data_IF_756403086899
#
_entry.id   IF_756403086899
#
_cell.length_a   1.000
_cell.length_b   1.000
_cell.length_c   1.000
_cell.angle_alpha   90.00
_cell.angle_beta   90.00
_cell.angle_gamma   90.00
#
_symmetry.space_group_name_H-M   'P 1'
#
loop_
_entity.id
_entity.type
_entity.pdbx_description
1 polymer ?
#
# COMPACT_ATOMS: atom_id res chain seq x y z
N UNK A 1 18.48 10.24 -34.76
CA UNK A 1 17.26 9.73 -34.32
C UNK A 1 17.39 9.50 -33.19
N UNK A 2 16.61 10.33 -32.01
CA UNK A 2 16.65 9.70 -30.90
C UNK A 2 15.40 8.82 -30.49
N UNK A 3 15.35 7.56 -30.02
CA UNK A 3 15.29 6.41 -29.61
C UNK A 3 14.23 7.09 -28.49
N UNK A 4 13.33 7.45 -28.09
CA UNK A 4 12.11 7.45 -26.76
C UNK A 4 12.15 6.16 -26.34
N UNK A 5 12.65 5.91 -25.18
CA UNK A 5 12.58 4.90 -24.25
C UNK A 5 11.43 4.96 -23.09
N UNK A 6 10.18 4.51 -23.81
CA UNK A 6 8.76 4.48 -22.75
C UNK A 6 9.30 3.98 -21.38
N UNK A 7 9.78 4.70 -20.64
CA UNK A 7 9.65 3.61 -19.26
C UNK A 7 8.62 3.64 -18.45
N UNK A 8 8.07 2.52 -18.79
CA UNK A 8 7.07 1.93 -17.87
C UNK A 8 7.22 1.53 -16.74
N UNK A 9 6.84 2.60 -16.24
CA UNK A 9 6.36 2.80 -14.84
C UNK A 9 5.60 1.65 -14.30
N UNK A 10 5.77 0.77 -13.82
CA UNK A 10 3.99 -0.47 -14.05
C UNK A 10 4.11 0.03 -12.28
N UNK A 11 3.25 1.07 -12.14
CA UNK A 11 2.49 1.07 -10.46
C UNK A 11 1.63 -0.02 -10.94
N UNK A 12 2.20 -0.79 -10.24
CA UNK A 12 0.87 -2.18 -9.56
C UNK A 12 0.69 -1.66 -8.27
N UNK A 13 -1.31 -1.18 -8.35
CA UNK A 13 -2.01 -0.90 -7.26
C UNK A 13 -1.88 -1.82 -6.75
N UNK A 14 -1.43 -2.26 -5.44
CA UNK A 14 -2.36 -3.25 -4.46
C UNK A 14 -3.14 -2.16 -4.06
N UNK A 15 -4.73 -2.19 -4.28
CA UNK A 15 -5.81 -1.46 -3.44
C UNK A 15 -5.66 -2.08 -2.20
N UNK A 16 -5.51 -0.31 -1.28
CA UNK A 16 -5.67 -1.00 0.47
C UNK A 16 -6.83 -1.30 0.68
N UNK A 17 -7.34 -2.82 0.66
CA UNK A 17 -8.74 -2.99 2.10
C UNK A 17 -8.42 -1.98 3.10
N UNK A 18 -9.41 -1.12 3.13
CA UNK A 18 -9.46 -0.22 4.68
C UNK A 18 -9.56 -1.13 5.73
N UNK A 19 -8.58 -1.56 6.50
CA UNK A 19 -8.25 -1.91 7.64
C UNK A 19 -8.58 -0.49 8.41
N UNK A 20 -9.47 -0.83 9.02
CA UNK A 20 -9.47 -0.21 10.61
C UNK A 20 -8.22 -0.28 10.89
N UNK A 21 -7.38 -0.53 11.09
CA UNK A 21 -6.62 -0.33 12.41
C UNK A 21 -6.77 1.20 13.43
N UNK A 22 -7.18 1.41 13.85
CA UNK A 22 -7.30 2.15 14.64
C UNK A 22 -6.28 2.62 15.72
N UNK A 23 -4.97 3.13 15.08
CA UNK A 23 -3.65 3.33 16.34
C UNK A 23 -3.75 4.67 15.91
N UNK A 24 -4.10 5.99 16.50
CA UNK A 24 -3.82 7.13 16.51
C UNK A 24 -2.51 7.21 16.93
N UNK A 25 -1.44 7.07 15.80
CA UNK A 25 -0.19 8.02 16.28
C UNK A 25 -0.55 9.42 16.00
N UNK A 26 -0.80 10.33 16.97
CA UNK A 26 -0.68 11.42 17.34
C UNK A 26 0.74 12.22 15.70
N UNK A 27 0.53 12.88 15.03
CA UNK A 27 1.67 13.31 15.05
C UNK A 27 2.79 13.76 15.42
N UNK A 28 3.61 13.77 15.48
CA UNK A 28 4.55 14.39 16.01
C UNK A 28 4.93 15.40 16.02
N UNK A 29 4.50 16.33 16.96
CA UNK A 29 3.91 18.00 17.04
C UNK A 29 5.14 18.44 16.23
N UNK A 30 6.04 18.14 15.99
CA UNK A 30 8.20 18.81 15.90
C UNK A 30 8.62 18.50 14.30
N UNK A 31 7.76 17.51 13.26
CA UNK A 31 8.07 16.88 12.59
C UNK A 31 7.30 17.81 11.31
N UNK A 32 8.32 18.52 10.56
CA UNK A 32 8.24 19.37 9.42
C UNK A 32 7.95 18.88 7.89
N UNK A 33 6.46 17.97 7.86
CA UNK A 33 6.36 17.23 6.73
C UNK A 33 6.39 17.93 5.24
N UNK A 34 6.67 19.24 5.40
CA UNK A 34 6.50 19.94 4.01
C UNK A 34 8.13 19.70 3.87
N UNK A 35 9.14 19.93 4.75
CA UNK A 35 10.42 20.21 4.27
C UNK A 35 10.96 19.05 3.60
N UNK A 36 12.12 19.86 2.69
CA UNK A 36 12.47 18.81 1.57
C UNK A 36 12.38 18.38 0.28
N UNK A 37 12.78 17.41 -0.29
CA UNK A 37 12.42 16.81 -2.05
C UNK A 37 11.75 16.10 -1.45
N UNK A 38 10.56 15.82 -2.57
CA UNK A 38 9.70 14.63 -3.16
C UNK A 38 10.66 13.83 -3.91
N UNK A 39 10.65 12.76 -3.99
CA UNK A 39 11.30 11.86 -5.51
C UNK A 39 11.18 12.30 -6.98
N UNK A 40 10.33 12.84 -6.57
CA UNK A 40 9.80 13.56 -7.97
C UNK A 40 10.53 15.29 -8.21
N UNK A 41 11.28 15.45 -7.59
CA UNK A 41 12.06 16.83 -7.55
C UNK A 41 13.74 16.25 -7.51
N UNK A 42 14.08 15.00 -7.79
CA UNK A 42 15.56 14.62 -7.58
C UNK A 42 15.13 13.71 -8.50
N UNK A 43 16.74 14.19 -8.83
CA UNK A 43 17.43 13.01 -9.81
C UNK A 43 18.21 11.96 -9.33
N UNK A 44 17.62 10.62 -10.35
CA UNK A 44 18.44 9.51 -9.42
C UNK A 44 19.90 8.74 -10.44
N UNK A 45 20.74 9.03 -9.28
CA UNK A 45 21.97 8.22 -9.62
C UNK A 45 22.22 7.16 -8.91
N UNK A 46 22.45 5.95 -10.26
CA UNK A 46 22.61 4.54 -9.64
C UNK A 46 24.67 3.85 -9.83
N UNK A 47 24.90 3.30 -9.17
CA UNK A 47 26.16 2.61 -9.13
C UNK A 47 26.10 1.30 -8.73
N UNK A 48 26.66 0.44 -9.56
CA UNK A 48 26.97 -1.06 -9.27
C UNK A 48 28.05 -1.38 -8.99
N UNK A 49 28.29 -2.46 -7.76
CA UNK A 49 29.33 -3.17 -7.46
C UNK A 49 29.09 -4.38 -7.19
N UNK A 50 29.55 -5.32 -8.25
CA UNK A 50 29.36 -6.67 -8.19
C UNK A 50 27.99 -6.98 -7.96
N UNK A 51 27.15 -7.74 -7.39
CA UNK A 51 25.90 -8.23 -7.31
C UNK A 51 24.67 -7.00 -6.41
N UNK A 52 25.53 -5.97 -5.90
CA UNK A 52 25.11 -4.91 -5.17
C UNK A 52 24.99 -3.63 -6.13
N UNK A 53 23.36 -2.99 -6.48
CA UNK A 53 22.86 -2.14 -6.93
C UNK A 53 22.43 -1.02 -6.17
N UNK A 54 23.21 -0.05 -5.78
CA UNK A 54 22.62 1.51 -5.11
C UNK A 54 21.90 2.39 -5.97
N UNK A 55 20.48 2.50 -5.73
CA UNK A 55 19.89 3.74 -5.95
C UNK A 55 19.39 4.52 -5.37
N UNK A 56 20.27 5.72 -5.31
CA UNK A 56 20.50 7.14 -4.95
C UNK A 56 19.64 8.38 -5.46
N UNK A 57 18.49 8.96 -4.45
CA UNK A 57 18.39 10.05 -4.90
C UNK A 57 19.02 11.25 -5.20
N UNK A 58 19.57 12.33 -5.75
CA UNK A 58 20.05 13.55 -5.61
C UNK A 58 19.76 14.35 -5.97
N UNK A 59 20.09 15.89 -5.29
CA UNK A 59 19.71 17.05 -5.38
C UNK A 59 20.08 17.78 -6.23
N UNK A 60 19.48 18.66 -6.70
CA UNK A 60 20.08 19.98 -7.93
C UNK A 60 21.58 19.99 -7.79
N UNK A 61 22.20 20.37 -6.71
CA UNK A 61 23.36 20.47 -5.80
C UNK A 61 24.37 19.28 -6.37
N UNK A 62 24.11 17.58 -6.65
CA UNK A 62 24.66 16.83 -6.88
C UNK A 62 24.65 15.87 -5.45
N UNK A 63 24.22 16.34 -4.37
CA UNK A 63 24.21 15.86 -3.27
C UNK A 63 22.40 14.74 -3.20
N UNK A 64 23.86 13.35 -2.91
CA UNK A 64 22.75 12.20 -1.96
C UNK A 64 21.78 12.94 -1.07
N UNK A 65 20.18 12.67 -0.76
CA UNK A 65 19.24 13.37 0.06
C UNK A 65 18.39 12.24 -0.08
N UNK A 66 17.31 12.44 1.28
CA UNK A 66 16.17 11.68 1.30
C UNK A 66 15.16 12.22 0.63
N UNK A 67 14.67 11.50 -0.04
CA UNK A 67 12.84 11.54 -0.69
C UNK A 67 12.08 11.55 0.25
N UNK A 68 11.27 12.92 0.57
CA UNK A 68 10.54 12.62 2.04
C UNK A 68 8.98 11.53 2.10
N UNK A 69 8.59 11.71 0.77
CA UNK A 69 7.85 10.75 0.18
C UNK A 69 7.80 9.55 -0.01
N UNK A 70 9.50 9.23 -0.05
CA UNK A 70 9.86 7.59 0.00
C UNK A 70 10.92 7.56 1.41
N UNK A 71 10.83 7.91 2.12
CA UNK A 71 11.87 8.31 3.70
C UNK A 71 12.90 7.41 3.47
N UNK A 72 13.65 7.41 2.30
CA UNK A 72 15.16 6.90 2.14
C UNK A 72 15.63 7.61 0.97
N UNK A 73 16.90 8.08 1.32
CA UNK A 73 18.24 8.51 0.40
C UNK A 73 18.42 7.42 -0.63
N UNK A 74 18.88 6.24 -0.37
CA UNK A 74 19.17 4.87 -1.15
C UNK A 74 18.40 3.76 -0.92
N UNK A 75 17.94 2.78 -1.84
CA UNK A 75 17.98 1.73 -1.81
C UNK A 75 19.15 0.78 -2.54
N UNK A 76 19.61 -0.25 -1.87
CA UNK A 76 20.74 -1.38 -1.69
C UNK A 76 19.52 -2.33 -2.51
N UNK A 77 19.94 -3.32 -3.69
CA UNK A 77 19.25 -4.31 -3.73
C UNK A 77 20.85 -5.07 -4.37
N UNK A 78 20.74 -6.23 -3.34
CA UNK A 78 21.82 -7.33 -3.86
C UNK A 78 20.46 -8.60 -4.30
N UNK A 79 21.98 -8.63 -5.99
CA UNK A 79 21.03 -10.07 -6.96
C UNK A 79 21.64 -11.39 -6.75
N UNK A 80 21.28 -12.25 -7.04
CA UNK A 80 21.84 -13.30 -7.31
C UNK A 80 22.31 -14.06 -8.73
N UNK A 81 23.08 -14.82 -8.98
CA UNK A 81 23.30 -14.93 -10.42
C UNK A 81 22.68 -15.43 -11.23
N UNK A 82 21.11 -14.93 -11.29
CA UNK A 82 19.89 -15.37 -12.50
C UNK A 82 19.79 -13.62 -12.77
N UNK A 83 20.30 -12.71 -11.57
CA UNK A 83 19.92 -11.23 -11.64
C UNK A 83 18.73 -10.88 -11.08
N UNK A 84 17.82 -12.34 -9.92
CA UNK A 84 16.78 -11.70 -8.80
C UNK A 84 17.49 -10.60 -8.08
N UNK A 85 16.31 -9.95 -7.42
CA UNK A 85 16.90 -9.30 -6.27
C UNK A 85 16.53 -10.41 -5.31
N UNK A 86 17.40 -10.57 -4.59
CA UNK A 86 17.50 -11.35 -3.29
C UNK A 86 17.27 -10.80 -1.79
N UNK A 87 18.21 -9.27 -1.59
CA UNK A 87 17.56 -8.62 -0.66
C UNK A 87 17.60 -7.40 -1.04
N UNK A 88 16.71 -6.52 -0.27
CA UNK A 88 16.68 -5.01 -0.45
C UNK A 88 16.91 -4.28 0.73
N UNK A 89 17.37 -3.37 0.71
CA UNK A 89 18.02 -2.09 1.92
C UNK A 89 17.82 -0.91 2.08
N UNK A 90 17.32 0.08 2.45
CA UNK A 90 16.73 1.45 2.51
C UNK A 90 17.97 2.19 3.74
N UNK A 91 18.60 3.18 3.41
CA UNK A 91 19.90 4.24 3.61
C UNK A 91 19.18 5.42 3.89
N UNK A 92 19.38 5.92 4.66
CA UNK A 92 19.53 7.52 4.70
C UNK A 92 20.79 8.17 4.07
N UNK A 93 20.89 9.38 3.87
CA UNK A 93 21.69 10.44 3.60
C UNK A 93 22.98 10.07 3.92
N UNK A 94 23.78 9.57 5.16
CA UNK A 94 24.26 8.78 5.91
C UNK A 94 25.51 7.61 4.96
N UNK A 95 23.87 6.87 4.93
CA UNK A 95 24.21 5.52 4.84
C UNK A 95 24.38 4.49 5.74
N UNK A 96 23.46 5.19 6.77
CA UNK A 96 22.67 4.05 7.72
C UNK A 96 21.49 3.17 7.45
N UNK A 97 21.36 2.30 8.05
CA UNK A 97 19.95 1.68 7.95
C UNK A 97 18.89 2.58 8.31
N UNK A 98 17.41 2.76 7.45
CA UNK A 98 16.55 3.38 7.64
C UNK A 98 15.16 2.98 7.64
N UNK A 99 14.19 2.92 8.51
CA UNK A 99 12.84 2.33 8.66
C UNK A 99 12.11 2.70 7.75
N UNK A 100 11.57 2.30 6.71
CA UNK A 100 10.63 2.60 5.71
C UNK A 100 9.22 2.49 6.39
N UNK A 101 8.68 3.49 5.95
CA UNK A 101 6.62 3.54 6.61
C UNK A 101 7.28 3.68 8.16
N UNK A 102 8.35 3.84 8.92
CA UNK A 102 8.39 3.14 10.35
C UNK A 102 8.56 1.91 10.81
N UNK A 103 8.53 0.96 10.20
CA UNK A 103 8.01 -0.78 10.29
C UNK A 103 9.26 -1.65 9.43
N UNK A 104 9.91 -1.47 8.42
CA UNK A 104 10.89 -2.39 8.83
C UNK A 104 12.14 -1.53 7.55
N UNK A 105 13.36 -1.98 7.46
CA UNK A 105 14.69 -1.80 7.12
C UNK A 105 15.28 -2.03 5.68
N UNK A 106 14.16 -3.35 5.40
CA UNK A 106 14.82 -4.08 4.60
C UNK A 106 13.83 -5.36 3.89
N UNK A 107 14.13 -5.67 2.54
CA UNK A 107 13.43 -7.22 2.61
C UNK A 107 14.48 -8.08 2.08
N UNK A 108 13.81 -9.50 2.20
CA UNK A 108 14.99 -10.39 1.79
C UNK A 108 13.94 -11.58 1.10
N UNK A 109 14.41 -11.92 0.21
CA UNK A 109 13.44 -12.41 -1.54
C UNK A 109 14.02 -14.03 -1.51
N UNK A 110 13.32 -15.15 -1.19
CA UNK A 110 13.73 -16.79 -1.25
C UNK A 110 13.02 -16.95 -2.85
N UNK A 111 13.43 -17.86 -3.54
CA UNK A 111 12.53 -17.87 -4.98
C UNK A 111 12.69 -19.00 -5.06
N UNK A 112 11.40 -19.62 -5.38
CA UNK A 112 11.22 -21.06 -5.54
C UNK A 112 10.43 -21.48 -7.21
N UNK A 113 10.02 -22.62 -7.59
CA UNK A 113 9.45 -22.25 -8.94
C UNK A 113 8.14 -21.23 -9.76
N UNK A 114 7.00 -21.28 -8.41
CA UNK A 114 5.80 -20.99 -8.14
C UNK A 114 5.88 -20.13 -7.25
N UNK A 115 6.66 -19.77 -6.45
CA UNK A 115 6.82 -19.06 -5.01
C UNK A 115 7.63 -17.64 -5.25
N UNK A 116 7.45 -17.13 -4.18
CA UNK A 116 8.51 -16.23 -3.48
C UNK A 116 8.07 -15.86 -2.04
N UNK A 117 8.95 -16.16 -1.12
CA UNK A 117 9.06 -15.69 0.20
C UNK A 117 9.64 -14.79 0.21
N UNK A 118 9.24 -13.76 1.08
CA UNK A 118 9.09 -12.13 1.20
C UNK A 118 9.52 -12.08 2.63
N UNK A 119 10.81 -11.63 2.88
CA UNK A 119 10.94 -11.70 4.64
C UNK A 119 10.97 -10.14 5.35
N UNK A 120 10.56 -9.48 5.94
CA UNK A 120 11.02 -8.29 6.25
C UNK A 120 11.98 -8.30 7.10
N UNK A 121 12.62 -6.99 7.49
CA UNK A 121 13.96 -7.10 8.04
C UNK A 121 13.82 -5.49 8.90
N UNK A 122 15.14 -5.99 10.23
CA UNK A 122 15.15 -4.84 10.85
C UNK A 122 16.81 -4.09 10.39
N UNK A 123 17.12 -3.23 11.11
CA UNK A 123 18.71 -2.56 10.90
C UNK A 123 19.44 -3.71 10.62
N UNK A 124 19.97 -4.58 11.67
CA UNK A 124 20.58 -6.11 11.48
C UNK A 124 20.62 -6.72 10.67
N UNK A 125 19.35 -6.50 9.71
CA UNK A 125 19.18 -7.88 8.79
C UNK A 125 18.52 -9.43 9.39
N UNK A 126 17.94 -8.93 10.73
CA UNK A 126 17.07 -9.90 11.21
C UNK A 126 15.56 -9.94 10.99
N UNK A 127 14.98 -11.04 10.57
CA UNK A 127 13.73 -11.21 10.42
C UNK A 127 13.00 -10.55 11.24
N UNK A 128 11.91 -9.47 11.19
CA UNK A 128 11.43 -8.46 12.29
C UNK A 128 9.74 -8.96 11.94
N UNK A 129 8.80 -8.84 13.04
CA UNK A 129 7.99 -8.77 13.32
C UNK A 129 6.82 -7.55 12.63
N UNK A 130 6.21 -7.38 11.90
CA UNK A 130 5.36 -5.98 11.36
C UNK A 130 4.33 -5.97 12.71
N UNK A 131 3.74 -4.62 12.22
CA UNK A 131 2.80 -3.80 13.06
C UNK A 131 1.48 -5.02 12.58
N UNK A 132 1.43 -5.09 11.54
CA UNK A 132 0.33 -6.12 11.06
C UNK A 132 0.28 -7.57 11.42
N UNK A 133 1.30 -7.73 12.14
CA UNK A 133 1.45 -9.33 13.11
C UNK A 133 2.00 -10.16 12.53
N UNK A 134 2.38 -10.36 11.06
CA UNK A 134 2.65 -11.46 10.29
C UNK A 134 4.75 -10.84 10.33
N UNK A 135 5.76 -11.86 9.88
CA UNK A 135 7.14 -10.91 9.41
C UNK A 135 7.42 -11.57 8.13
N UNK A 136 6.61 -12.39 7.48
CA UNK A 136 6.98 -12.85 6.23
C UNK A 136 5.56 -13.32 5.19
N UNK A 137 5.69 -12.74 4.11
CA UNK A 137 4.58 -13.27 3.15
C UNK A 137 5.49 -14.23 2.27
N UNK A 138 4.28 -15.28 2.08
CA UNK A 138 4.74 -17.09 1.09
C UNK A 138 3.82 -16.29 0.01
N UNK A 139 4.44 -15.60 -1.41
CA UNK A 139 3.42 -15.32 -2.36
C UNK A 139 3.53 -16.50 -3.84
N UNK A 140 2.67 -17.10 -4.16
CA UNK A 140 2.32 -17.68 -5.28
C UNK A 140 2.53 -16.73 -6.66
N UNK A 141 2.96 -17.20 -7.74
CA UNK A 141 2.59 -16.48 -8.96
C UNK A 141 2.04 -17.58 -9.83
N UNK A 142 1.27 -16.80 -10.65
CA UNK A 142 0.61 -17.65 -11.87
C UNK A 142 0.70 -16.46 -13.41
N UNK A 143 1.26 -17.24 -14.17
CA UNK A 143 1.54 -16.18 -15.58
C UNK A 143 2.70 -15.14 -15.40
N UNK A 144 3.05 -15.15 -14.06
CA UNK A 144 4.08 -14.36 -13.92
C UNK A 144 3.65 -12.94 -13.35
N UNK A 145 2.42 -13.40 -12.38
CA UNK A 145 1.48 -12.27 -11.23
C UNK A 145 1.16 -12.90 -10.14
N UNK A 146 1.79 -12.06 -8.98
CA UNK A 146 0.79 -12.51 -7.84
C UNK A 146 -0.52 -13.39 -7.88
N UNK A 147 -0.67 -14.26 -7.48
CA UNK A 147 -1.72 -14.97 -7.08
C UNK A 147 -2.26 -14.74 -5.73
N UNK A 148 -1.48 -15.67 -4.83
CA UNK A 148 -2.01 -15.57 -3.55
C UNK A 148 -0.60 -15.17 -2.63
N UNK A 149 -1.35 -14.29 -1.21
CA UNK A 149 0.07 -14.36 -0.70
C UNK A 149 -0.64 -14.74 0.76
N UNK A 150 -0.05 -15.19 1.49
CA UNK A 150 -0.38 -15.96 3.04
C UNK A 150 0.38 -15.58 3.70
N UNK A 151 0.37 -15.11 5.32
CA UNK A 151 1.25 -14.40 5.60
C UNK A 151 1.69 -15.41 7.41
N UNK A 152 2.78 -15.51 7.59
CA UNK A 152 3.73 -16.03 9.13
C UNK A 152 4.45 -15.36 10.14
N UNK A 153 4.35 -15.87 10.63
CA UNK A 153 4.99 -15.35 11.83
C UNK A 153 6.48 -15.94 11.60
N UNK A 154 7.81 -15.00 12.79
CA UNK A 154 9.30 -15.81 12.72
C UNK A 154 9.36 -16.72 12.97
N UNK A 155 8.29 -18.10 13.46
CA UNK A 155 8.38 -19.02 13.75
C UNK A 155 8.17 -20.44 12.34
N UNK A 156 7.87 -19.33 11.25
CA UNK A 156 7.16 -19.67 10.48
C UNK A 156 5.69 -20.81 10.22
N UNK A 157 4.76 -19.92 11.49
CA UNK A 157 3.56 -20.44 11.60
C UNK A 157 2.35 -19.41 11.08
N UNK A 158 1.50 -20.32 10.10
CA UNK A 158 1.06 -19.04 9.33
C UNK A 158 -0.50 -18.13 10.57
N UNK A 159 -0.21 -17.08 10.41
CA UNK A 159 -1.07 -15.87 11.03
C UNK A 159 -2.14 -15.20 10.42
N UNK A 160 -2.47 -14.78 11.34
CA UNK A 160 -3.51 -13.63 10.94
C UNK A 160 -2.90 -12.14 11.06
N UNK A 161 -2.98 -11.49 9.73
CA UNK A 161 -2.67 -10.00 9.48
C UNK A 161 -3.82 -9.30 10.43
N UNK A 162 -3.47 -8.18 10.97
CA UNK A 162 -4.44 -6.77 11.72
C UNK A 162 -5.81 -6.98 11.23
N UNK A 163 -5.87 -7.30 9.90
CA UNK A 163 -7.10 -7.23 9.01
C UNK A 163 -8.07 -8.64 9.42
N UNK A 164 -7.62 -9.65 10.00
CA UNK A 164 -8.11 -10.59 10.64
C UNK A 164 -8.46 -11.77 9.61
N UNK A 165 -7.31 -11.96 8.68
CA UNK A 165 -7.32 -12.94 7.37
C UNK A 165 -6.09 -13.38 7.83
N UNK A 166 -5.65 -14.57 7.11
CA UNK A 166 -4.68 -15.51 6.46
C UNK A 166 -3.41 -15.17 5.53
N UNK A 167 -4.42 -14.86 4.26
CA UNK A 167 -3.81 -14.21 2.66
C UNK A 167 -4.75 -13.67 2.19
N UNK A 168 -4.53 -13.29 1.05
CA UNK A 168 -5.54 -12.67 -0.24
C UNK A 168 -5.12 -13.52 -1.38
N UNK A 169 -6.37 -13.77 -2.05
CA UNK A 169 -6.26 -14.46 -3.69
C UNK A 169 -6.73 -12.96 -4.51
N UNK A 170 -5.68 -12.97 -5.19
CA UNK A 170 -5.71 -11.75 -6.36
C UNK A 170 -6.09 -12.39 -8.14
N UNK A 171 -7.19 -11.77 -8.51
CA UNK A 171 -7.99 -12.00 -10.03
C UNK A 171 -7.38 -10.81 -10.39
N UNK A 172 -7.43 -10.98 -11.91
CA UNK A 172 -7.07 -10.03 -12.77
C UNK A 172 -7.41 -10.23 -13.88
N UNK A 173 -7.87 -9.25 -14.89
CA UNK A 173 -8.67 -9.06 -16.59
C UNK A 173 -7.51 -8.69 -17.11
N UNK A 174 -7.84 -9.16 -18.15
CA UNK A 174 -6.75 -9.55 -19.84
C UNK A 174 -5.84 -8.68 -19.85
N UNK A 175 -6.16 -7.35 -20.00
CA UNK A 175 -5.03 -6.48 -19.80
C UNK A 175 -4.13 -6.05 -18.34
N UNK A 176 -4.45 -7.13 -17.44
CA UNK A 176 -3.67 -7.69 -16.35
C UNK A 176 -3.42 -6.74 -14.91
N UNK A 177 -4.38 -5.71 -15.01
CA UNK A 177 -4.83 -4.79 -13.72
C UNK A 177 -5.89 -5.95 -13.12
N UNK A 178 -5.47 -5.45 -11.57
CA UNK A 178 -5.83 -6.77 -10.81
C UNK A 178 -7.51 -6.23 -10.56
N UNK A 179 -8.36 -7.06 -10.61
CA UNK A 179 -9.84 -6.68 -10.90
C UNK A 179 -10.35 -6.85 -9.22
N UNK A 180 -10.19 -8.11 -8.12
CA UNK A 180 -10.60 -8.48 -7.16
C UNK A 180 -9.48 -9.25 -6.15
N UNK A 181 -9.78 -8.56 -4.81
CA UNK A 181 -9.03 -8.99 -4.06
C UNK A 181 -9.78 -9.87 -2.90
N UNK A 182 -9.76 -11.30 -2.37
CA UNK A 182 -10.24 -12.04 -1.34
C UNK A 182 -9.63 -12.59 -0.71
N UNK A 183 -10.06 -12.72 0.78
CA UNK A 183 -9.46 -12.57 2.08
C UNK A 183 -9.55 -14.03 2.67
N UNK A 184 -8.47 -14.65 2.28
CA UNK A 184 -8.29 -16.56 2.81
C UNK A 184 -8.40 -16.52 4.09
N UNK A 185 -8.75 -17.73 4.47
CA UNK A 185 -8.21 -18.79 5.70
C UNK A 185 -7.21 -19.78 5.40
N UNK A 186 -6.48 -19.99 6.82
CA UNK A 186 -5.32 -21.13 6.40
C UNK A 186 -5.72 -21.97 5.34
N UNK A 187 -6.38 -22.11 4.79
CA UNK A 187 -7.03 -22.98 4.10
C UNK A 187 -7.01 -22.47 2.78
N UNK A 188 -7.05 -21.89 2.08
CA UNK A 188 -7.14 -20.75 1.27
C UNK A 188 -8.84 -20.76 0.64
N UNK A 189 -9.53 -20.87 1.66
CA UNK A 189 -10.92 -20.11 1.46
C UNK A 189 -11.45 -19.10 1.64
N UNK A 190 -12.01 -18.54 0.82
CA UNK A 190 -12.69 -17.10 1.57
C UNK A 190 -13.37 -16.72 2.77
N UNK A 191 -12.87 -15.97 3.83
CA UNK A 191 -13.51 -15.51 5.16
C UNK A 191 -13.65 -13.78 5.11
N UNK A 192 -14.29 -13.89 5.70
CA UNK A 192 -14.75 -12.13 6.37
C UNK A 192 -13.59 -11.80 7.08
N UNK A 193 -13.27 -10.76 6.78
CA UNK A 193 -12.26 -10.17 7.35
C UNK A 193 -13.31 -9.33 8.93
N UNK A 194 -11.89 -8.27 9.70
CA UNK A 194 -12.12 -7.68 10.84
C UNK A 194 -13.48 -6.89 10.37
N UNK A 195 -13.36 -5.91 8.78
CA UNK A 195 -14.36 -5.22 8.35
C UNK A 195 -15.69 -5.76 7.68
N UNK A 196 -15.95 -7.06 7.99
CA UNK A 196 -17.15 -7.53 8.14
C UNK A 196 -17.37 -7.95 6.28
N UNK A 197 -16.27 -7.69 5.63
CA UNK A 197 -15.94 -8.37 4.01
C UNK A 197 -15.16 -9.68 3.51
N UNK A 198 -15.64 -10.11 2.69
CA UNK A 198 -14.64 -11.49 2.33
C UNK A 198 -13.85 -11.13 1.04
N UNK A 199 -14.00 -9.39 0.64
CA UNK A 199 -13.12 -9.47 -0.32
C UNK A 199 -13.80 -8.11 -0.98
N UNK A 200 -12.77 -7.49 -2.24
CA UNK A 200 -13.17 -6.06 -3.11
C UNK A 200 -13.04 -6.70 -4.36
N UNK A 201 -13.84 -6.02 -5.64
CA UNK A 201 -13.91 -6.08 -6.69
C UNK A 201 -13.22 -4.92 -6.92
N UNK A 202 -12.42 -4.22 -7.77
CA UNK A 202 -12.08 -2.67 -8.36
C UNK A 202 -12.70 -2.43 -9.36
N UNK A 203 -12.93 -1.33 -9.67
CA UNK A 203 -12.54 -0.17 -10.94
C UNK A 203 -12.03 0.20 -11.23
N UNK A 204 -11.22 -0.22 -12.64
CA UNK A 204 -10.09 0.47 -12.73
C UNK A 204 -10.65 1.07 -14.04
N UNK A 205 -9.38 2.47 -14.48
CA UNK A 205 -9.92 3.55 -15.40
C UNK A 205 -9.57 2.86 -16.32
N UNK A 206 -8.89 3.68 -17.72
CA UNK A 206 -8.26 3.36 -19.07
C UNK A 206 -7.32 3.24 -19.16
N UNK A 207 -6.04 3.57 -17.90
CA UNK A 207 -4.85 3.51 -17.75
C UNK A 207 -4.61 2.52 -16.53
N UNK A 208 -5.46 1.83 -16.06
CA UNK A 208 -5.70 0.73 -15.15
C UNK A 208 -5.74 1.36 -13.72
N UNK A 209 -5.44 2.56 -13.59
CA UNK A 209 -5.57 2.98 -12.07
C UNK A 209 -7.16 2.65 -11.69
N UNK A 210 -7.30 2.41 -10.13
CA UNK A 210 -7.98 2.13 -9.61
C UNK A 210 -9.13 2.96 -8.92
N UNK A 211 -10.42 3.57 -9.37
CA UNK A 211 -11.19 4.35 -9.14
C UNK A 211 -12.41 4.34 -8.15
N UNK A 212 -12.56 3.02 -7.98
CA UNK A 212 -13.71 2.50 -6.46
C UNK A 212 -13.32 1.29 -6.84
N UNK A 213 -13.99 0.73 -5.61
CA UNK A 213 -14.47 -0.96 -5.14
C UNK A 213 -15.95 -1.00 -4.77
N UNK A 214 -15.74 -2.53 -4.95
CA UNK A 214 -16.93 -2.79 -3.68
C UNK A 214 -16.88 -4.19 -3.36
N UNK A 215 -17.58 -4.25 -1.98
CA UNK A 215 -17.39 -5.27 -0.93
C UNK A 215 -18.15 -6.28 -1.30
N UNK A 216 -17.74 -7.72 -1.42
CA UNK A 216 -18.25 -8.76 -1.36
C UNK A 216 -18.19 -9.72 0.34
N UNK A 217 -19.80 -10.83 0.28
CA UNK A 217 -19.12 -11.57 1.29
C UNK A 217 -18.59 -12.54 0.60
N UNK A 218 -18.77 -14.19 1.10
CA UNK A 218 -17.70 -15.43 0.94
C UNK A 218 -18.56 -15.95 -0.35
N UNK A 219 -20.39 -15.66 -0.40
CA UNK A 219 -20.73 -15.97 -1.61
C UNK A 219 -20.48 -15.32 -2.77
N UNK A 220 -19.98 -14.26 -2.69
CA UNK A 220 -19.46 -12.87 -4.22
C UNK A 220 -21.00 -12.13 -3.88
N UNK A 221 -22.05 -12.24 -3.29
CA UNK A 221 -22.83 -11.26 -2.69
C UNK A 221 -22.30 -10.13 -2.11
N UNK A 222 -22.72 -8.59 -2.95
CA UNK A 222 -22.52 -7.37 -2.43
C UNK A 222 -22.91 -7.02 -0.94
N UNK A 223 -22.08 -7.05 0.22
CA UNK A 223 -21.86 -6.58 1.64
C UNK A 223 -22.01 -5.82 2.14
N UNK A 224 -22.04 -4.91 3.22
CA UNK A 224 -21.98 -3.53 3.99
C UNK A 224 -20.94 -3.85 4.51
N UNK A 225 -19.96 -3.03 4.96
CA UNK A 225 -18.82 -2.64 5.63
C UNK A 225 -19.58 -2.59 6.95
N UNK A 226 -18.45 -2.35 8.02
CA UNK A 226 -18.81 -1.76 9.05
C UNK A 226 -18.76 -0.75 9.45
N UNK A 227 -18.41 0.62 8.40
CA UNK A 227 -18.90 1.82 8.31
C UNK A 227 -20.09 1.78 7.45
N UNK A 228 -20.96 1.18 6.90
CA UNK A 228 -21.56 1.07 6.71
C UNK A 228 -22.23 1.40 5.36
N UNK A 229 -20.80 1.87 4.51
CA UNK A 229 -21.08 1.23 2.59
C UNK A 229 -21.17 0.10 2.10
N UNK A 230 -21.35 0.05 1.05
CA UNK A 230 -21.24 -1.37 0.02
C UNK A 230 -19.57 -0.82 -0.85
N UNK A 231 -19.27 -0.29 -0.71
CA UNK A 231 -18.02 0.71 -1.61
C UNK A 231 -17.56 1.80 -2.10
N UNK A 232 -16.67 2.53 -2.23
CA UNK A 232 -16.33 3.63 -2.91
C UNK A 232 -15.47 4.15 -4.23
N UNK A 233 -15.94 5.17 -4.39
CA UNK A 233 -14.98 5.65 -5.35
C UNK A 233 -14.23 7.00 -5.37
N UNK A 234 -13.39 6.78 -6.03
CA UNK A 234 -12.09 7.90 -5.75
C UNK A 234 -11.76 8.62 -6.78
N UNK A 235 -11.68 9.76 -6.33
CA UNK A 235 -10.70 10.94 -7.42
C UNK A 235 -9.34 11.44 -7.02
N UNK A 236 -8.49 11.40 -7.63
CA UNK A 236 -7.10 11.30 -7.42
C UNK A 236 -6.81 12.87 -7.66
N UNK A 237 -6.07 13.33 -6.28
CA UNK A 237 -5.38 14.82 -6.60
C UNK A 237 -3.61 14.99 -7.74
N UNK A 238 -3.37 15.72 -7.75
CA UNK A 238 -2.44 15.94 -8.77
C UNK A 238 -1.17 15.57 -8.89
N UNK A 239 -0.81 14.79 -7.34
CA UNK A 239 0.33 14.12 -6.97
C UNK A 239 -0.31 12.61 -7.05
N UNK A 240 -1.29 12.35 -7.52
CA UNK A 240 -2.01 11.11 -7.41
C UNK A 240 -2.53 10.37 -6.17
N UNK A 241 -2.60 11.36 -5.00
CA UNK A 241 -3.07 10.68 -4.06
C UNK A 241 -4.81 10.72 -4.19
N UNK A 242 -5.07 9.63 -2.95
CA UNK A 242 -6.81 9.83 -3.23
C UNK A 242 -7.36 10.90 -2.01
N UNK A 243 -7.56 12.51 -3.33
CA UNK A 243 -7.88 13.25 -2.69
C UNK A 243 -9.72 13.47 -1.99
N UNK A 244 -10.27 12.32 -2.74
CA UNK A 244 -11.30 12.57 -2.33
C UNK A 244 -12.17 11.02 -2.43
N UNK A 245 -12.73 10.77 -1.43
CA UNK A 245 -13.73 9.36 -1.20
C UNK A 245 -15.43 9.63 -1.19
N UNK A 246 -15.79 9.03 -2.35
CA UNK A 246 -17.77 8.41 -1.91
C UNK A 246 -18.02 7.63 -1.96
N UNK A 247 -18.79 7.53 -0.81
CA UNK A 247 -19.13 6.24 -0.32
C UNK A 247 -20.38 5.88 -0.98
N UNK A 248 -20.67 4.26 -1.35
CA UNK A 248 -21.37 3.65 -1.89
C UNK A 248 -22.77 3.05 -1.81
N UNK A 249 -23.71 2.96 -1.95
CA UNK A 249 -24.31 1.97 -1.49
C UNK A 249 -24.73 0.78 -2.39
N UNK A 250 -25.79 -0.55 -1.81
CA UNK A 250 -25.34 -1.57 -3.03
C UNK A 250 -26.00 -1.10 -4.40
N UNK A 251 -26.59 -0.53 -4.38
CA UNK A 251 -27.18 0.06 -6.11
C UNK A 251 -25.41 1.15 -6.50
N UNK A 252 -24.59 1.11 -6.39
CA UNK A 252 -23.57 1.68 -6.55
C UNK A 252 -23.47 3.38 -6.56
N UNK A 253 -24.96 4.00 -5.90
CA UNK A 253 -24.67 5.58 -5.66
C UNK A 253 -23.84 6.03 -3.74
N UNK A 254 -23.97 7.46 -4.49
CA UNK A 254 -23.48 7.96 -2.92
C UNK A 254 -24.66 7.31 -2.15
N UNK A 255 -23.97 6.96 -0.85
CA UNK A 255 -24.95 6.75 0.14
C UNK A 255 -24.06 6.79 1.19
N UNK A 256 -24.94 7.92 2.66
CA UNK A 256 -24.36 7.54 3.91
C UNK A 256 -23.81 6.63 4.68
N UNK A 257 -22.70 6.84 5.21
CA UNK A 257 -21.96 6.44 6.35
C UNK A 257 -22.75 6.28 7.17
N UNK A 258 -22.27 5.16 8.33
CA UNK A 258 -23.21 4.89 9.68
C UNK A 258 -22.83 6.32 10.12
N UNK A 259 -21.77 7.16 10.46
CA UNK A 259 -21.52 8.87 10.75
C UNK A 259 -22.24 9.83 10.14
N UNK A 260 -22.84 9.33 9.22
CA UNK A 260 -23.80 10.41 8.28
C UNK A 260 -23.25 11.15 6.80
N UNK A 261 -21.81 10.73 6.84
CA UNK A 261 -21.47 11.77 5.88
C UNK A 261 -21.03 10.86 4.45
N UNK A 262 -21.56 11.31 3.22
CA UNK A 262 -21.57 10.72 1.95
C UNK A 262 -20.42 10.86 1.53
N UNK A 263 -19.34 12.13 1.33
CA UNK A 263 -17.99 12.41 0.50
C UNK A 263 -17.17 12.61 1.83
N UNK A 264 -15.66 12.09 1.32
CA UNK A 264 -14.79 12.42 2.39
C UNK A 264 -13.54 13.33 1.98
N UNK A 265 -13.10 14.76 1.69
CA UNK A 265 -12.27 14.84 1.18
C UNK A 265 -11.07 15.08 1.85
N UNK A 266 -10.21 14.18 1.22
CA UNK A 266 -8.38 14.31 1.60
C UNK A 266 -7.61 15.49 1.36
N UNK A 267 -6.89 16.16 2.24
CA UNK A 267 -5.61 16.92 1.41
C UNK A 267 -3.73 16.11 2.39
N UNK A 268 -3.12 16.39 1.66
CA UNK A 268 -1.57 15.68 1.90
C UNK A 268 -0.88 16.47 1.80
N UNK A 269 0.15 16.48 3.33
CA UNK A 269 1.52 17.10 2.97
C UNK A 269 2.31 16.37 2.11
N UNK A 270 3.63 17.19 1.63
CA UNK A 270 4.38 16.55 0.97
C UNK A 270 5.27 15.45 0.74
N UNK A 271 5.27 14.86 2.10
CA UNK A 271 5.91 13.83 2.15
C UNK A 271 4.23 12.57 2.01
N UNK A 272 3.36 12.84 1.57
CA UNK A 272 2.56 11.81 1.26
C UNK A 272 1.69 12.00 2.88
N UNK A 273 1.73 11.96 3.59
CA UNK A 273 1.06 11.89 5.25
C UNK A 273 -0.59 12.60 5.01
N UNK A 274 -0.99 12.33 5.33
CA UNK A 274 -2.73 12.84 5.27
C UNK A 274 -2.66 14.24 6.59
N UNK A 275 -3.08 15.53 6.14
CA UNK A 275 -2.79 16.73 6.27
C UNK A 275 -4.30 17.00 6.87
N UNK A 276 -5.54 17.02 5.82
CA UNK A 276 -6.43 17.48 6.44
C UNK A 276 -7.63 16.65 5.87
N UNK A 277 -8.61 16.38 6.76
CA UNK A 277 -10.15 15.28 6.34
C UNK A 277 -11.32 16.24 6.64
N UNK A 278 -11.81 16.31 5.65
CA UNK A 278 -13.19 17.07 5.16
C UNK A 278 -14.32 16.05 5.21
N UNK A 279 -15.84 16.25 5.73
CA UNK A 279 -16.69 15.45 5.69
C UNK A 279 -17.70 16.34 5.00
N UNK A 280 -18.49 15.67 3.90
CA UNK A 280 -19.73 16.02 3.24
C UNK A 280 -20.66 15.17 2.97
N UNK A 281 -22.12 15.94 3.51
CA UNK A 281 -23.49 14.94 2.71
C UNK A 281 -23.40 14.52 0.90
N UNK A 282 -24.55 14.12 0.76
CA UNK A 282 -24.43 13.90 -0.51
C UNK A 282 -24.41 14.99 -1.62
N UNK A 283 -25.18 16.17 -0.71
CA UNK A 283 -25.08 17.23 -2.08
C UNK A 283 -24.01 17.71 -2.11
N UNK A 284 -22.96 17.50 -1.22
CA UNK A 284 -21.71 18.73 -1.02
C UNK A 284 -21.69 19.59 0.12
N UNK A 285 -22.70 19.54 0.84
CA UNK A 285 -22.66 20.23 1.88
C UNK A 285 -21.80 19.98 2.90
N UNK A 286 -21.05 20.75 3.76
CA UNK A 286 -19.77 20.43 5.09
C UNK A 286 -20.80 19.90 5.65
N UNK A 287 -20.04 19.56 6.89
CA UNK A 287 -20.77 18.71 7.74
C UNK A 287 -19.54 18.53 9.20
N UNK A 288 -19.71 18.59 10.64
CA UNK A 288 -18.96 18.90 11.31
C UNK A 288 -19.54 17.76 12.23
N UNK A 289 -18.92 16.37 11.93
CA UNK A 289 -18.72 15.29 12.67
C UNK A 289 -19.08 15.38 14.39
N UNK A 290 -20.15 15.01 15.29
CA UNK A 290 -20.18 15.56 16.41
C UNK A 290 -19.18 14.43 17.28
N UNK A 291 -18.11 15.32 18.25
CA UNK A 291 -16.99 14.51 19.15
C UNK A 291 -17.60 12.82 19.29
N UNK A 292 -16.59 12.18 18.98
CA UNK A 292 -17.03 10.72 19.06
C UNK A 292 -16.80 9.56 17.56
N UNK A 293 -17.25 10.32 16.20
CA UNK A 293 -17.13 10.09 15.23
C UNK A 293 -15.59 9.63 15.02
N UNK A 294 -15.15 8.91 14.59
CA UNK A 294 -13.68 8.08 14.79
C UNK A 294 -13.04 9.03 13.44
N UNK A 295 -11.99 9.96 13.62
CA UNK A 295 -11.28 10.18 12.67
C UNK A 295 -10.33 9.10 11.94
N UNK A 296 -11.08 8.45 10.75
CA UNK A 296 -10.53 7.72 10.11
C UNK A 296 -8.75 8.21 9.02
N UNK A 297 -7.73 7.88 10.24
CA UNK A 297 -7.02 7.85 9.30
C UNK A 297 -5.88 6.98 8.35
N UNK A 298 -7.16 6.69 7.41
CA UNK A 298 -6.26 5.85 6.53
C UNK A 298 -4.70 5.99 6.09
N UNK A 299 -3.81 5.52 7.02
CA UNK A 299 -2.38 5.12 6.65
C UNK A 299 -1.86 4.46 5.22
N UNK A 300 -1.66 5.17 4.23
CA UNK A 300 -1.30 4.70 3.22
C UNK A 300 0.09 4.17 3.34
N UNK A 301 -0.04 2.89 3.47
CA UNK A 301 1.41 1.93 3.78
C UNK A 301 1.34 1.08 2.25
N UNK A 302 2.29 2.00 1.08
CA UNK A 302 2.41 1.11 0.36
C UNK A 302 3.63 -0.16 0.13
N UNK A 303 3.36 -1.21 0.60
CA UNK A 303 3.66 -1.94 -0.25
C UNK A 303 4.67 -2.28 -1.22
N UNK A 304 6.26 -2.47 -1.19
CA UNK A 304 6.65 -2.35 -2.63
C UNK A 304 6.42 -4.25 -2.88
N UNK A 305 6.63 -3.41 -4.23
CA UNK A 305 6.40 -4.78 -5.42
C UNK A 305 7.80 -4.99 -6.31
N UNK A 306 7.78 -6.11 -6.44
CA UNK A 306 8.82 -6.43 -7.33
C UNK A 306 7.93 -7.26 -8.29
#
# INVERSE_FOLDING_TARGET
>A
MSANLKRGCGILLIASVVLLSILALLPDADVDHDAGYTASELSIRETVDGSVTRTSYVNPDGVITDAIDMGYATVCRMQDDNGRVVEERYLDVNGDPVARYGNYYGLSYEYDETSTVITYLDAESNPIKLSDGYSTIVRTQVDGRASDDFYYDLNGQQVQCSGGYYGVHREYNAEGQNISLTFLDKKGRAMCSSSGCAGVTYRCDLDGTVVGEQYFDTEGNPVRSLLGQYGESYKRNEQGYIGQITYLGADGKPTPTNAGYTILKRTYHRDGTADTDMYFDANGNPMVLSKGAVRHQTQWQGEPFA
#
